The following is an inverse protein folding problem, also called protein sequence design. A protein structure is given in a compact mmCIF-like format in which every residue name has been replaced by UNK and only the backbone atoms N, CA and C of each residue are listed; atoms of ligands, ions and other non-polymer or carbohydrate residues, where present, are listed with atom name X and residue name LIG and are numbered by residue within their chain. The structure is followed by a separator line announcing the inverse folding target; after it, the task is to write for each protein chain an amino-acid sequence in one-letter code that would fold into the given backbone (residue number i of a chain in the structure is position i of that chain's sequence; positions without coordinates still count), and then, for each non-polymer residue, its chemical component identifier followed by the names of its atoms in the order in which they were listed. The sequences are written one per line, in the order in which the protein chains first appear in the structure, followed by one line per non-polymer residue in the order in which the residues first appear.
data_IF_255806331871
#
_entry.id   IF_255806331871
#
_cell.length_a   1.000
_cell.length_b   1.000
_cell.length_c   1.000
_cell.angle_alpha   90.00
_cell.angle_beta   90.00
_cell.angle_gamma   90.00
#
_symmetry.space_group_name_H-M   'P 1'
#
loop_
_entity.id
_entity.type
_entity.pdbx_description
1 polymer ?
#
# COMPACT_ATOMS: atom_id res chain seq x y z
N UNK A 1 58.75 44.52 -6.49
CA UNK A 1 57.72 44.73 -7.40
C UNK A 1 56.78 43.86 -7.41
N UNK A 2 56.05 44.57 -5.94
CA UNK A 2 55.09 45.56 -6.11
C UNK A 2 53.85 45.00 -7.04
N UNK A 3 52.60 44.41 -6.34
CA UNK A 3 51.16 44.66 -5.78
C UNK A 3 50.23 45.45 -6.29
N UNK A 4 49.75 44.91 -6.41
CA UNK A 4 48.12 45.28 -5.75
C UNK A 4 46.77 43.96 -5.59
N UNK A 5 46.23 44.33 -4.85
CA UNK A 5 44.99 43.67 -3.66
C UNK A 5 43.56 44.70 -4.11
N UNK A 6 43.03 43.50 -4.20
CA UNK A 6 41.28 44.23 -3.78
C UNK A 6 41.05 43.20 -3.38
N UNK A 7 40.61 42.88 -1.86
CA UNK A 7 39.79 43.23 -0.90
C UNK A 7 38.38 43.24 -0.66
N UNK A 8 38.40 41.62 -0.03
CA UNK A 8 37.28 40.88 0.92
C UNK A 8 36.69 41.76 1.38
N UNK A 9 35.02 42.46 1.46
CA UNK A 9 34.65 43.06 2.78
C UNK A 9 33.39 41.87 2.83
N UNK A 10 33.45 41.49 3.90
CA UNK A 10 31.63 40.79 4.69
C UNK A 10 31.36 41.86 5.56
N UNK A 11 30.14 41.85 5.46
CA UNK A 11 30.00 42.01 6.60
C UNK A 11 28.16 42.55 6.64
N UNK A 12 27.11 41.41 7.76
CA UNK A 12 25.63 41.69 8.23
C UNK A 12 24.21 41.42 7.41
N UNK A 13 23.55 40.50 7.63
CA UNK A 13 22.28 40.72 7.77
C UNK A 13 21.16 41.44 7.33
N UNK A 14 20.04 40.49 7.26
CA UNK A 14 18.86 40.94 7.19
C UNK A 14 18.21 39.68 6.93
N UNK A 15 17.28 39.23 8.45
CA UNK A 15 16.70 38.00 8.05
C UNK A 15 15.38 37.61 6.77
N UNK A 16 15.23 36.82 6.67
CA UNK A 16 14.10 36.20 6.51
C UNK A 16 13.81 34.80 6.42
N UNK A 17 13.61 33.92 7.46
CA UNK A 17 12.38 32.93 7.77
C UNK A 17 11.65 32.84 6.64
N UNK A 18 11.90 31.64 5.88
CA UNK A 18 10.76 31.51 5.29
C UNK A 18 11.16 29.32 5.11
N UNK A 19 10.16 28.76 5.89
CA UNK A 19 9.83 27.34 6.18
C UNK A 19 11.39 26.40 5.87
N UNK A 20 12.02 26.42 7.32
CA UNK A 20 12.42 24.98 8.43
C UNK A 20 10.71 24.70 8.50
N UNK A 21 10.33 23.80 7.55
CA UNK A 21 9.21 22.87 8.09
C UNK A 21 10.02 21.44 7.68
N UNK A 22 11.28 20.83 8.76
CA UNK A 22 11.29 19.92 8.86
C UNK A 22 10.33 18.82 9.22
N UNK A 23 9.58 18.13 8.38
CA UNK A 23 9.01 17.12 8.02
C UNK A 23 9.91 15.92 9.27
N UNK A 24 10.14 15.72 10.39
CA UNK A 24 10.66 14.30 10.66
C UNK A 24 9.07 13.68 10.47
N UNK A 25 8.93 13.16 10.07
CA UNK A 25 8.19 12.05 9.69
C UNK A 25 8.01 10.97 10.40
N UNK A 26 7.59 10.80 11.71
CA UNK A 26 7.19 10.15 12.73
C UNK A 26 5.55 9.88 12.99
N UNK A 27 5.04 9.79 11.48
CA UNK A 27 4.21 8.84 11.17
C UNK A 27 3.90 7.76 11.06
N UNK A 28 4.52 6.83 11.79
CA UNK A 28 4.88 5.58 11.85
C UNK A 28 3.46 4.83 12.95
N UNK A 29 2.36 4.78 11.48
CA UNK A 29 1.14 4.44 11.90
C UNK A 29 0.57 4.62 13.42
N UNK A 30 0.37 6.04 13.78
CA UNK A 30 -0.09 6.28 14.92
C UNK A 30 -1.53 6.26 14.54
N UNK A 31 -2.57 4.90 14.63
CA UNK A 31 -3.39 4.15 14.06
C UNK A 31 -4.35 5.70 14.91
N UNK A 32 -4.74 6.67 14.89
CA UNK A 32 -5.92 7.18 15.07
C UNK A 32 -7.20 6.75 15.00
N UNK A 33 -7.73 6.52 16.23
CA UNK A 33 -9.02 5.71 16.72
C UNK A 33 -10.62 6.49 15.83
N UNK A 34 -9.80 6.95 14.62
CA UNK A 34 -10.84 8.09 14.27
C UNK A 34 -11.54 7.78 12.88
N UNK A 35 -11.94 6.50 12.72
CA UNK A 35 -12.37 6.08 11.43
C UNK A 35 -13.42 4.31 11.87
N UNK A 36 -14.03 4.04 13.50
CA UNK A 36 -14.67 3.22 13.46
C UNK A 36 -16.32 3.89 12.73
N UNK A 37 -16.20 4.01 11.39
CA UNK A 37 -17.35 4.08 10.66
C UNK A 37 -17.40 1.91 11.20
N UNK A 38 -18.41 1.39 12.15
CA UNK A 38 -19.18 0.45 12.17
C UNK A 38 -19.39 0.33 10.65
N UNK A 39 -19.14 -1.15 10.15
CA UNK A 39 -19.58 -1.61 8.68
C UNK A 39 -21.35 -1.36 9.07
N UNK A 40 -22.08 -0.66 8.58
CA UNK A 40 -23.36 -0.35 8.21
C UNK A 40 -23.73 -2.34 8.61
N UNK A 41 -24.45 -2.58 9.16
CA UNK A 41 -24.83 -3.63 9.40
C UNK A 41 -25.35 -4.81 8.02
N UNK A 42 -25.68 -4.00 7.40
CA UNK A 42 -26.48 -4.53 6.00
C UNK A 42 -26.27 -4.11 5.17
N UNK A 43 -24.85 -3.76 4.84
CA UNK A 43 -24.41 -3.75 3.40
C UNK A 43 -23.30 -4.74 3.08
N UNK A 44 -23.73 -6.14 2.84
CA UNK A 44 -23.00 -6.80 2.82
C UNK A 44 -22.06 -6.63 1.68
N UNK A 45 -20.56 -6.35 1.80
CA UNK A 45 -19.49 -5.37 0.72
C UNK A 45 -19.16 -6.88 -0.32
N UNK A 46 -19.04 -6.93 -1.42
CA UNK A 46 -18.91 -7.77 -2.57
C UNK A 46 -17.80 -8.69 -2.46
N UNK A 47 -17.18 -8.33 -1.50
CA UNK A 47 -15.79 -9.54 -0.90
C UNK A 47 -16.44 -11.07 -0.88
N UNK A 48 -17.58 -11.31 -0.02
CA UNK A 48 -18.06 -11.99 0.62
C UNK A 48 -18.96 -13.28 -0.71
N UNK A 49 -18.53 -12.65 -1.85
CA UNK A 49 -18.92 -12.99 -3.37
C UNK A 49 -17.69 -14.21 -3.95
N UNK A 50 -16.23 -13.61 -3.51
CA UNK A 50 -14.98 -13.94 -3.49
C UNK A 50 -14.62 -15.68 -2.86
N UNK A 51 -14.42 -16.35 -3.82
CA UNK A 51 -14.37 -17.77 -3.51
C UNK A 51 -12.71 -17.87 -2.82
N UNK A 52 -13.32 -18.20 -1.53
CA UNK A 52 -11.77 -19.10 -0.80
C UNK A 52 -11.42 -21.01 -1.53
N UNK A 53 -10.52 -20.98 -2.02
CA UNK A 53 -10.04 -22.27 -2.63
C UNK A 53 -9.32 -23.05 -2.26
N UNK A 54 -8.30 -22.44 -1.37
CA UNK A 54 -7.88 -23.41 -0.91
C UNK A 54 -7.75 -24.69 -0.24
N UNK A 55 -7.09 -25.57 -0.77
CA UNK A 55 -7.04 -27.04 -0.02
C UNK A 55 -6.31 -27.22 1.21
N UNK A 56 -6.76 -28.25 1.84
CA UNK A 56 -5.93 -28.51 3.00
C UNK A 56 -4.23 -28.57 2.66
N UNK A 57 -4.05 -29.16 1.74
CA UNK A 57 -2.67 -29.56 1.37
C UNK A 57 -1.85 -28.63 0.67
N UNK A 58 -2.87 -27.72 0.00
CA UNK A 58 -1.90 -25.86 -0.33
C UNK A 58 -1.96 -24.80 0.59
N UNK A 59 -2.62 -25.32 1.83
CA UNK A 59 -2.85 -25.07 3.08
C UNK A 59 -1.17 -25.15 3.85
N UNK A 60 -1.18 -26.68 4.11
CA UNK A 60 0.26 -27.38 4.77
C UNK A 60 1.51 -27.21 3.69
N UNK A 61 1.58 -27.13 2.64
CA UNK A 61 2.47 -26.75 1.63
C UNK A 61 2.70 -25.01 2.07
N UNK A 62 2.19 -24.16 1.93
CA UNK A 62 2.16 -22.78 2.32
C UNK A 62 2.95 -22.58 3.64
N UNK A 63 2.61 -23.22 4.22
CA UNK A 63 2.81 -23.13 6.13
C UNK A 63 4.49 -23.69 6.16
N UNK A 64 4.67 -24.91 5.58
CA UNK A 64 5.96 -25.55 5.63
C UNK A 64 6.84 -24.43 5.15
N UNK A 65 6.53 -24.14 4.10
CA UNK A 65 7.71 -23.51 3.13
C UNK A 65 7.75 -21.66 3.33
N UNK A 66 6.97 -20.75 3.79
CA UNK A 66 6.71 -19.63 4.06
C UNK A 66 7.89 -19.00 4.59
N UNK A 67 8.30 -19.17 5.81
CA UNK A 67 8.85 -18.47 6.75
C UNK A 67 10.03 -18.83 6.16
N UNK A 68 10.73 -20.83 6.17
CA UNK A 68 11.49 -21.80 6.30
C UNK A 68 12.48 -21.61 4.96
N UNK A 69 11.59 -21.48 3.89
CA UNK A 69 12.45 -21.36 2.85
C UNK A 69 12.23 -19.90 1.99
N UNK A 70 11.08 -19.34 1.98
CA UNK A 70 10.84 -18.66 0.72
C UNK A 70 11.71 -16.98 1.47
N UNK A 71 11.35 -16.53 3.21
CA UNK A 71 11.58 -15.63 3.53
C UNK A 71 13.04 -15.55 3.84
N UNK A 72 14.22 -16.89 3.98
CA UNK A 72 14.70 -17.03 4.39
C UNK A 72 15.84 -16.94 3.04
N UNK A 73 15.22 -17.26 1.92
CA UNK A 73 15.82 -17.53 0.79
C UNK A 73 16.03 -16.17 -0.12
N UNK A 74 14.98 -15.23 0.08
CA UNK A 74 14.65 -13.92 -0.34
C UNK A 74 14.34 -13.32 0.92
N UNK A 75 15.66 -12.43 1.71
CA UNK A 75 15.17 -11.46 2.12
C UNK A 75 14.69 -10.21 1.59
N UNK A 76 14.00 -9.68 2.89
CA UNK A 76 13.44 -8.47 1.75
C UNK A 76 12.31 -8.65 0.52
N UNK A 77 11.68 -10.08 0.40
CA UNK A 77 10.99 -9.75 -0.72
C UNK A 77 9.66 -9.14 -0.85
N UNK A 78 9.23 -8.41 0.02
CA UNK A 78 8.36 -7.17 0.04
C UNK A 78 8.65 -6.32 -0.39
N UNK A 79 10.09 -5.36 -0.24
CA UNK A 79 10.43 -4.76 -0.99
C UNK A 79 10.98 -4.67 -1.70
N UNK A 80 11.76 -6.04 -2.23
CA UNK A 80 11.78 -6.09 -3.81
C UNK A 80 10.83 -5.84 -4.64
N UNK A 81 10.25 -6.53 -4.45
CA UNK A 81 8.56 -6.85 -5.31
C UNK A 81 8.17 -5.46 -5.15
N UNK A 82 7.87 -4.34 -4.11
CA UNK A 82 7.50 -2.55 -4.41
C UNK A 82 8.62 -2.16 -5.14
N UNK A 83 10.05 -2.07 -5.19
CA UNK A 83 10.95 -1.93 -6.11
C UNK A 83 10.65 -2.11 -7.64
N UNK A 84 10.33 -3.35 -7.61
CA UNK A 84 10.22 -4.00 -9.40
C UNK A 84 8.34 -3.04 -9.47
N UNK A 85 7.93 -3.20 -8.70
CA UNK A 85 6.73 -2.48 -9.16
C UNK A 85 6.74 -0.90 -9.37
N UNK A 86 7.32 -0.30 -8.45
CA UNK A 86 7.80 1.26 -8.76
C UNK A 86 8.70 1.36 -10.00
N UNK A 87 9.14 0.26 -10.33
CA UNK A 87 10.50 0.45 -11.84
C UNK A 87 9.22 0.36 -13.31
N UNK A 88 8.27 -0.51 -13.06
CA UNK A 88 7.19 -1.03 -14.10
C UNK A 88 6.35 0.41 -13.88
N UNK A 89 6.06 0.63 -12.41
CA UNK A 89 5.20 2.04 -12.58
C UNK A 89 5.34 3.23 -10.98
N UNK A 90 6.44 4.08 -12.36
CA UNK A 90 6.60 4.84 -11.46
C UNK A 90 5.63 5.84 -10.79
N UNK A 91 4.68 5.99 -11.15
CA UNK A 91 3.28 6.87 -10.45
C UNK A 91 2.64 6.35 -8.95
N UNK A 92 3.51 5.19 -8.52
CA UNK A 92 3.94 4.32 -7.18
C UNK A 92 4.23 5.95 -6.43
N UNK A 93 5.53 6.02 -7.06
CA UNK A 93 6.44 7.39 -6.35
C UNK A 93 5.46 8.13 -5.42
N UNK A 94 4.49 8.56 -6.08
CA UNK A 94 3.46 9.90 -5.65
C UNK A 94 2.57 8.97 -4.62
N UNK A 95 2.22 7.63 -4.67
CA UNK A 95 1.27 6.69 -3.46
C UNK A 95 2.32 6.70 -2.16
N UNK A 96 4.07 6.01 -2.22
CA UNK A 96 4.70 6.78 -1.49
C UNK A 96 5.52 8.45 -1.11
N UNK A 97 4.51 9.07 -1.61
CA UNK A 97 4.77 10.45 -1.51
C UNK A 97 6.38 10.29 -1.31
N UNK A 98 6.92 9.98 -2.14
CA UNK A 98 8.43 10.10 -2.56
C UNK A 98 8.89 11.74 -3.51
N UNK A 99 9.52 12.60 -3.58
CA UNK A 99 9.50 13.60 -3.87
C UNK A 99 10.71 13.73 -4.34
N UNK A 100 11.69 12.91 -4.21
CA UNK A 100 12.95 12.67 -5.54
C UNK A 100 12.79 12.96 -7.05
N UNK A 101 13.39 14.09 -7.42
CA UNK A 101 13.28 13.92 -8.80
C UNK A 101 13.57 13.10 -9.48
N UNK A 102 14.70 12.09 -9.61
CA UNK A 102 15.15 11.08 -9.62
C UNK A 102 15.71 10.04 -8.74
N UNK A 103 15.22 9.11 -7.89
CA UNK A 103 15.49 8.33 -7.10
C UNK A 103 15.84 7.46 -7.46
N UNK A 104 17.25 6.64 -7.55
CA UNK A 104 17.68 5.90 -8.03
C UNK A 104 17.75 4.58 -7.30
N UNK A 105 17.57 3.39 -7.11
CA UNK A 105 17.03 2.39 -6.68
C UNK A 105 17.71 2.36 -5.35
N UNK A 106 18.91 2.47 -4.85
CA UNK A 106 19.54 2.58 -3.70
C UNK A 106 19.47 3.22 -2.82
N UNK A 107 19.10 4.75 -3.37
CA UNK A 107 18.13 5.78 -2.49
C UNK A 107 16.89 5.42 -1.79
N UNK A 108 15.65 4.72 -2.86
CA UNK A 108 14.31 4.27 -2.77
C UNK A 108 14.04 2.93 -1.74
N UNK A 109 15.61 2.76 -1.55
CA UNK A 109 15.10 0.88 -0.76
C UNK A 109 15.31 1.28 0.57
N UNK A 110 16.21 2.58 0.59
CA UNK A 110 16.27 3.19 2.27
C UNK A 110 14.89 4.03 2.36
N UNK A 111 14.21 4.42 1.43
CA UNK A 111 12.50 5.56 2.05
C UNK A 111 11.87 4.73 2.73
N UNK A 112 11.88 5.92 4.25
CA UNK A 112 11.10 4.75 5.45
C UNK A 112 9.27 4.69 5.40
N UNK A 113 8.60 5.38 4.28
CA UNK A 113 7.38 5.10 3.80
C UNK A 113 7.34 3.52 3.56
N UNK A 114 8.76 3.61 2.14
CA UNK A 114 8.75 2.25 1.47
C UNK A 114 8.56 0.85 2.48
N UNK A 115 9.68 1.00 3.19
CA UNK A 115 10.13 -0.04 4.03
C UNK A 115 8.65 -0.55 5.10
N UNK A 116 8.18 0.94 5.71
CA UNK A 116 7.00 0.14 6.54
C UNK A 116 6.00 -0.39 5.82
N UNK A 117 6.08 0.48 4.40
CA UNK A 117 4.45 -0.57 3.62
C UNK A 117 5.14 -2.04 3.34
N UNK A 118 6.61 -2.21 2.67
CA UNK A 118 6.99 -3.30 2.78
C UNK A 118 7.19 -4.33 3.52
N UNK A 119 7.59 -3.90 4.74
CA UNK A 119 7.12 -4.75 6.33
C UNK A 119 5.81 -5.03 6.51
N UNK A 120 5.01 -3.78 6.21
CA UNK A 120 3.50 -4.23 7.04
C UNK A 120 2.95 -4.90 5.76
N UNK A 121 3.41 -5.27 4.80
CA UNK A 121 2.78 -6.23 3.94
C UNK A 121 3.20 -7.29 4.45
N UNK A 122 4.52 -8.16 4.46
CA UNK A 122 5.08 -9.03 4.91
C UNK A 122 4.89 -9.59 6.21
N UNK A 123 4.14 -8.94 6.72
CA UNK A 123 3.53 -9.27 7.90
C UNK A 123 2.03 -9.97 8.08
N UNK A 124 1.79 -9.32 6.33
CA UNK A 124 -0.04 -8.92 6.77
C UNK A 124 0.25 -10.71 6.51
N UNK A 125 0.83 -11.01 5.22
CA UNK A 125 0.90 -12.40 4.37
C UNK A 125 1.65 -12.85 5.56
N UNK A 126 2.59 -13.07 6.42
CA UNK A 126 3.22 -14.30 7.71
C UNK A 126 1.71 -14.48 8.53
N UNK A 127 1.45 -13.09 9.24
CA UNK A 127 -0.07 -13.47 9.70
C UNK A 127 -1.10 -14.41 8.98
N UNK A 128 -1.64 -14.44 7.83
CA UNK A 128 -2.33 -15.11 7.21
C UNK A 128 -1.92 -16.34 6.98
N UNK A 129 -0.56 -16.57 6.66
CA UNK A 129 -0.09 -17.73 6.68
C UNK A 129 0.14 -18.75 7.68
N UNK A 130 0.76 -18.16 8.51
CA UNK A 130 1.50 -19.09 9.83
C UNK A 130 0.49 -18.84 11.13
N UNK A 131 -0.03 -17.60 11.79
CA UNK A 131 -0.82 -16.98 12.68
C UNK A 131 -2.64 -17.96 12.78
N UNK A 132 -3.05 -17.78 11.50
CA UNK A 132 -4.05 -17.41 11.21
C UNK A 132 -4.13 -18.78 10.60
N UNK A 133 -3.35 -19.21 10.12
CA UNK A 133 -3.24 -20.67 9.67
C UNK A 133 -4.34 -20.78 8.47
N UNK A 134 -4.27 -19.80 7.87
CA UNK A 134 -5.31 -20.01 6.26
C UNK A 134 -6.57 -20.12 6.79
N UNK A 135 -7.18 -19.65 7.95
CA UNK A 135 -8.49 -20.20 7.97
C UNK A 135 -9.32 -19.28 7.17
N UNK A 136 -10.05 -18.73 7.16
CA UNK A 136 -10.88 -18.21 5.71
C UNK A 136 -11.75 -17.15 6.56
N UNK A 137 -12.25 -17.54 7.27
CA UNK A 137 -13.32 -16.12 8.29
C UNK A 137 -12.29 -15.19 9.02
N UNK A 138 -10.64 -15.82 9.08
CA UNK A 138 -9.89 -14.71 9.40
C UNK A 138 -9.04 -14.08 8.53
N UNK A 139 -9.05 -15.05 7.65
CA UNK A 139 -8.19 -14.57 5.89
C UNK A 139 -8.95 -12.90 5.76
N UNK A 140 -10.13 -13.82 5.61
CA UNK A 140 -11.29 -12.65 4.61
C UNK A 140 -11.36 -11.29 5.49
N UNK A 141 -11.63 -11.34 7.00
CA UNK A 141 -12.07 -10.13 8.05
C UNK A 141 -10.49 -9.57 7.93
N UNK A 142 -9.41 -10.09 7.97
CA UNK A 142 -7.92 -9.04 7.98
C UNK A 142 -8.11 -8.41 6.64
N UNK A 143 -8.35 -8.81 5.19
CA UNK A 143 -8.42 -8.62 3.97
C UNK A 143 -9.23 -7.57 3.72
N UNK A 144 -10.59 -7.58 4.60
CA UNK A 144 -11.63 -6.27 3.68
C UNK A 144 -10.95 -5.37 5.01
N UNK A 145 -10.33 -5.35 6.27
CA UNK A 145 -9.98 -4.46 6.53
C UNK A 145 -8.98 -3.75 6.37
N UNK A 146 -8.03 -4.24 5.61
CA UNK A 146 -6.73 -4.18 4.60
C UNK A 146 -7.60 -2.93 3.31
N UNK A 147 -8.37 -3.85 3.09
CA UNK A 147 -9.03 -3.40 1.57
C UNK A 147 -9.53 -2.03 1.84
N UNK A 148 -10.32 -1.63 3.16
CA UNK A 148 -10.85 -0.56 3.33
C UNK A 148 -9.91 0.35 3.53
N UNK A 149 -8.73 0.33 4.01
CA UNK A 149 -7.67 1.59 4.32
C UNK A 149 -7.12 1.61 3.11
N UNK A 150 -6.76 1.05 2.06
CA UNK A 150 -6.31 1.27 0.64
C UNK A 150 -6.87 2.40 -0.30
N UNK A 151 -8.02 2.58 0.45
CA UNK A 151 -8.91 3.75 -0.18
C UNK A 151 -8.05 5.50 0.45
N UNK A 152 -7.45 5.03 1.16
CA UNK A 152 -6.59 6.59 2.27
C UNK A 152 -5.76 6.48 1.07
N UNK A 153 -5.18 5.90 0.03
CA UNK A 153 -3.88 6.24 -0.90
C UNK A 153 -4.53 6.46 -2.14
N UNK A 154 -5.88 6.55 -2.29
CA UNK A 154 -6.62 7.21 -3.44
C UNK A 154 -6.32 8.63 -3.66
N UNK A 155 -6.16 9.78 -2.68
CA UNK A 155 -6.01 11.15 -3.44
C UNK A 155 -4.35 11.34 -4.27
N UNK A 156 -3.60 10.31 -3.82
CA UNK A 156 -2.29 10.19 -3.86
C UNK A 156 -1.84 9.09 -5.17
N UNK A 157 -3.28 9.01 -6.01
CA UNK A 157 -3.36 8.40 -7.10
C UNK A 157 -3.09 6.89 -7.20
N UNK A 158 -3.18 6.15 -6.23
CA UNK A 158 -3.43 5.20 -6.20
C UNK A 158 -4.88 4.35 -6.98
N UNK A 159 -4.38 3.15 -7.62
CA UNK A 159 -5.35 2.59 -8.37
C UNK A 159 -5.51 0.87 -8.22
N UNK A 160 -6.27 0.59 -8.56
CA UNK A 160 -6.70 -1.22 -8.46
C UNK A 160 -5.43 -1.85 -8.85
N UNK A 161 -5.17 -1.25 -10.21
CA UNK A 161 -3.77 -2.18 -10.98
C UNK A 161 -2.59 -2.38 -10.82
N UNK A 162 -2.48 -1.41 -9.65
CA UNK A 162 -0.93 -1.43 -8.61
C UNK A 162 -1.24 -2.61 -8.10
N UNK A 163 -2.24 -3.38 -7.38
CA UNK A 163 -1.77 -4.38 -7.05
C UNK A 163 -1.51 -5.88 -8.01
N UNK A 164 -2.13 -5.51 -9.29
CA UNK A 164 -2.32 -6.46 -9.90
C UNK A 164 -0.55 -6.31 -10.71
N UNK A 165 0.27 -5.20 -10.74
CA UNK A 165 1.52 -5.38 -10.96
C UNK A 165 2.58 -5.68 -9.79
N UNK A 166 1.66 -5.54 -8.77
CA UNK A 166 2.48 -6.06 -7.28
C UNK A 166 2.49 -7.97 -7.10
N UNK A 167 1.02 -7.92 -7.91
CA UNK A 167 1.28 -9.77 -7.72
C UNK A 167 2.47 -10.01 -8.83
N UNK A 168 2.20 -9.36 -9.91
CA UNK A 168 3.02 -10.27 -10.93
C UNK A 168 4.40 -10.39 -10.33
N UNK A 169 4.65 -9.04 -10.00
CA UNK A 169 6.55 -9.20 -9.13
C UNK A 169 6.56 -9.85 -8.17
N UNK A 170 5.89 -9.55 -7.24
CA UNK A 170 6.12 -11.18 -6.05
C UNK A 170 5.95 -12.63 -6.92
N UNK A 171 4.95 -13.20 -7.46
CA UNK A 171 5.29 -14.56 -8.40
C UNK A 171 6.11 -14.80 -8.97
N UNK A 172 6.79 -13.99 -9.72
CA UNK A 172 8.13 -13.54 -10.42
C UNK A 172 9.09 -13.78 -9.39
N UNK A 173 9.15 -13.25 -8.61
CA UNK A 173 10.53 -13.09 -8.17
C UNK A 173 10.69 -14.20 -7.05
N UNK A 174 9.66 -14.88 -6.33
CA UNK A 174 9.37 -16.11 -5.65
C UNK A 174 9.70 -17.28 -6.87
N UNK A 175 9.67 -16.85 -7.72
CA UNK A 175 9.62 -18.26 -9.05
C UNK A 175 10.61 -18.41 -9.24
N UNK A 176 11.20 -17.39 -9.57
CA UNK A 176 13.24 -17.03 -10.09
C UNK A 176 13.97 -16.99 -8.80
N UNK A 177 14.01 -16.75 -7.71
CA UNK A 177 14.52 -16.76 -6.84
C UNK A 177 14.38 -17.50 -5.51
N UNK A 178 13.43 -18.66 -5.71
CA UNK A 178 13.23 -18.92 -4.64
C UNK A 178 13.88 -20.95 -5.45
N UNK A 179 14.85 -21.38 -4.28
CA UNK A 179 15.13 -22.88 -4.50
C UNK A 179 14.59 -23.90 -4.02
N UNK A 180 13.87 -24.70 -4.50
CA UNK A 180 13.26 -25.82 -3.81
C UNK A 180 14.10 -27.10 -3.40
N UNK A 181 14.13 -28.28 -2.45
CA UNK A 181 14.80 -29.20 -3.00
C UNK A 181 13.68 -30.21 -3.70
N UNK A 182 12.41 -29.84 -4.20
CA UNK A 182 11.98 -30.89 -4.92
C UNK A 182 11.01 -29.63 -5.63
N UNK A 183 11.11 -30.20 -7.38
CA UNK A 183 10.72 -29.15 -8.18
C UNK A 183 9.08 -29.31 -8.17
N UNK A 184 8.42 -30.01 -7.80
CA UNK A 184 7.03 -30.92 -7.60
C UNK A 184 6.62 -30.07 -6.24
N UNK A 185 7.12 -29.44 -5.64
CA UNK A 185 6.89 -29.00 -4.02
C UNK A 185 7.18 -27.11 -4.64
N UNK A 186 8.24 -27.15 -5.52
CA UNK A 186 8.07 -25.62 -5.58
C UNK A 186 6.33 -25.26 -6.70
N UNK A 187 6.23 -26.21 -7.62
CA UNK A 187 4.99 -26.39 -8.24
C UNK A 187 3.41 -26.37 -7.07
N UNK A 188 3.93 -27.02 -6.17
CA UNK A 188 2.54 -27.14 -5.42
C UNK A 188 2.67 -25.66 -4.46
N UNK A 189 3.57 -25.38 -4.33
CA UNK A 189 3.82 -24.17 -3.51
C UNK A 189 3.43 -23.04 -4.62
N UNK A 190 4.06 -22.42 -5.46
CA UNK A 190 3.71 -21.90 -6.77
C UNK A 190 2.02 -21.46 -6.87
N UNK A 191 1.64 -22.67 -7.13
CA UNK A 191 0.09 -22.80 -7.47
C UNK A 191 -0.70 -22.55 -6.39
N UNK A 192 -0.19 -23.15 -4.93
CA UNK A 192 -1.38 -22.38 -3.60
C UNK A 192 -1.03 -21.06 -3.39
N UNK A 193 0.42 -20.76 -3.70
CA UNK A 193 0.67 -18.95 -3.31
C UNK A 193 -0.01 -18.41 -4.26
N UNK A 194 -0.36 -18.56 -5.82
CA UNK A 194 -0.80 -17.50 -6.50
C UNK A 194 -2.14 -17.84 -6.10
N UNK A 195 -3.15 -19.05 -5.91
CA UNK A 195 -4.28 -19.00 -5.37
C UNK A 195 -5.04 -17.77 -3.97
N UNK A 196 -3.69 -18.01 -3.15
CA UNK A 196 -3.73 -17.22 -1.84
C UNK A 196 -3.44 -15.95 -2.58
N UNK A 197 -2.30 -15.60 -3.32
CA UNK A 197 -2.33 -14.11 -3.49
C UNK A 197 -3.46 -13.35 -4.21
N UNK A 198 -3.80 -14.42 -5.13
CA UNK A 198 -5.05 -13.82 -6.08
C UNK A 198 -6.15 -13.64 -5.19
N UNK A 199 -6.92 -14.37 -4.21
CA UNK A 199 -8.08 -14.11 -3.42
C UNK A 199 -7.77 -13.09 -2.47
N UNK A 200 -6.54 -12.86 -1.91
CA UNK A 200 -6.11 -11.82 -0.80
C UNK A 200 -6.33 -10.26 -1.80
N UNK A 201 -5.70 -10.55 -3.02
CA UNK A 201 -5.54 -9.10 -3.92
C UNK A 201 -7.35 -8.84 -4.23
N UNK A 202 -7.91 -9.63 -4.94
CA UNK A 202 -9.20 -9.68 -4.81
C UNK A 202 -10.07 -9.03 -4.11
N UNK A 203 -10.17 -9.37 -2.74
CA UNK A 203 -10.78 -9.13 -1.90
C UNK A 203 -10.55 -7.30 -1.78
N UNK A 204 -9.06 -7.02 -1.41
CA UNK A 204 -8.39 -5.27 -1.53
C UNK A 204 -8.96 -4.65 -2.64
N UNK A 205 -9.23 -5.30 -3.87
CA UNK A 205 -9.47 -4.82 -5.03
C UNK A 205 -11.24 -3.96 -4.57
N UNK A 206 -11.66 -5.38 -4.26
CA UNK A 206 -13.04 -5.23 -4.13
C UNK A 206 -13.78 -3.93 -2.81
N UNK A 207 -13.26 -4.63 -1.90
CA UNK A 207 -13.37 -3.50 -0.69
C UNK A 207 -12.61 -2.29 -1.38
N UNK A 208 -11.29 -1.38 -1.96
CA UNK A 208 -11.56 -0.51 -2.73
C UNK A 208 -12.60 0.26 -3.51
N UNK A 209 -12.93 -0.71 -4.41
CA UNK A 209 -13.92 0.13 -5.15
C UNK A 209 -15.54 0.12 -4.07
N UNK A 210 -15.94 -0.52 -3.55
CA UNK A 210 -16.95 -0.97 -2.90
C UNK A 210 -17.08 0.89 -1.74
N UNK A 211 -15.58 1.27 -1.47
CA UNK A 211 -15.57 2.59 -0.50
C UNK A 211 -15.22 3.34 -1.59
N UNK A 212 -14.57 3.22 -2.37
CA UNK A 212 -14.84 4.63 -3.81
C UNK A 212 -16.16 4.69 -4.00
N UNK A 213 -16.64 4.25 -4.33
CA UNK A 213 -18.24 4.17 -4.20
C UNK A 213 -19.06 5.10 -3.86
N UNK A 214 -18.90 4.43 -2.25
CA UNK A 214 -19.51 5.34 -1.52
C UNK A 214 -18.90 6.88 -0.75
N UNK A 215 -17.32 7.34 -1.45
CA UNK A 215 -16.86 8.34 -1.13
C UNK A 215 -17.83 9.14 -2.67
N UNK A 216 -17.57 8.54 -3.71
CA UNK A 216 -18.14 9.29 -4.89
C UNK A 216 -19.82 9.90 -4.72
N UNK A 217 -20.36 8.79 -4.05
CA UNK A 217 -21.93 9.25 -3.79
C UNK A 217 -22.38 10.39 -2.66
N UNK A 218 -21.02 9.85 -1.65
CA UNK A 218 -21.05 11.15 -0.52
C UNK A 218 -21.05 12.67 -1.10
N UNK A 219 -19.69 12.67 -1.90
CA UNK A 219 -19.16 13.95 -2.63
C UNK A 219 -20.34 14.76 -3.53
N UNK A 220 -21.49 14.22 -4.26
CA UNK A 220 -22.30 14.34 -5.07
C UNK A 220 -23.69 14.77 -3.72
N UNK A 221 -23.65 14.25 -2.68
CA UNK A 221 -24.78 14.66 -2.10
C UNK A 221 -24.52 16.24 -1.17
N UNK A 222 -23.09 16.39 -1.02
CA UNK A 222 -22.91 17.37 -0.54
C UNK A 222 -22.83 18.86 -1.39
N UNK A 223 -22.09 18.54 -2.49
CA UNK A 223 -22.15 19.57 -3.93
C UNK A 223 -23.80 19.75 -3.70
N UNK A 224 -24.70 19.03 -3.91
CA UNK A 224 -25.91 18.83 -4.24
C UNK A 224 -26.89 20.26 -2.90
N UNK A 225 -26.18 19.53 -1.92
CA UNK A 225 -26.95 20.25 -0.68
C UNK A 225 -26.31 22.10 -0.37
N UNK A 226 -24.84 22.13 -0.96
CA UNK A 226 -24.22 23.27 -0.81
C UNK A 226 -24.83 24.22 -2.46
N UNK A 227 -25.58 23.63 -3.38
CA UNK A 227 -26.15 24.27 -4.44
C UNK A 227 -27.53 24.73 -4.08
N UNK A 228 -28.09 23.79 -3.20
CA UNK A 228 -29.52 24.27 -2.53
C UNK A 228 -29.67 25.52 -2.07
N UNK A 229 -28.76 25.31 -0.93
CA UNK A 229 -28.30 26.41 0.40
C UNK A 229 -28.05 27.68 -0.31
N UNK A 230 -27.23 27.50 -1.20
CA UNK A 230 -26.80 28.82 -2.06
C UNK A 230 -27.85 30.01 -3.08
N UNK A 231 -28.92 28.66 -3.31
CA UNK A 231 -29.99 29.27 -3.80
C UNK A 231 -31.15 29.76 -3.42
N UNK A 232 -31.53 29.45 -1.76
CA UNK A 232 -32.32 29.83 -1.20
C UNK A 232 -31.50 31.28 -0.78
N UNK A 233 -30.14 32.07 -0.31
CA UNK A 233 -29.81 33.14 0.01
C UNK A 233 -30.22 34.21 -1.42
N UNK A 234 -30.23 33.63 -2.41
CA UNK A 234 -30.63 34.52 -3.33
C UNK A 234 -31.77 35.30 -3.52
N UNK A 235 -32.85 34.64 -2.73
CA UNK A 235 -34.01 34.57 -3.22
C UNK A 235 -34.97 36.01 -2.28
N UNK A 236 -34.19 36.54 -1.03
CA UNK A 236 -34.65 37.22 -0.24
C UNK A 236 -34.44 38.32 -0.07
N UNK A 237 -34.49 39.17 -0.91
CA UNK A 237 -34.78 40.85 -1.42
C UNK A 237 -35.31 41.49 -2.73
N UNK A 238 -36.79 41.22 -1.90
CA UNK A 238 -37.44 42.76 -2.30
C UNK A 238 -38.66 42.64 -1.05
#
# INVERSE_FOLDING_TARGET
MGCTQAKIQQDTSLDNEINKKSTTSNDCLKVNHEFERKPSANSKTKSHLVKYTLTKDEKAILQKHWESTVLVQIPDLFLRTMLNSIKESPKLLDVINCRMGDPNIADLCEWPKLKCMARGNCNFFTKQIIENHLEEPLVRNDSEVLGAIHIKYSPYGFKPTFLDIWHSNILKLINEGVTFSNENEKEKFMSAFTKLAHFLITILIVEYEDHMKSVRLHDREVNKTQNEVSSTICSGGF
#
